data_IF_053000284862
#
_entry.id   IF_053000284862
#
_cell.length_a   1.000
_cell.length_b   1.000
_cell.length_c   1.000
_cell.angle_alpha   90.00
_cell.angle_beta   90.00
_cell.angle_gamma   90.00
#
_symmetry.space_group_name_H-M   'P 1'
#
loop_
_entity.id
_entity.type
_entity.pdbx_description
1 polymer ?
#
# COMPACT_ATOMS: atom_id res chain seq x y z
N UNK A 1 21.25 2.04 -6.59
CA UNK A 1 19.99 2.43 -5.88
C UNK A 1 18.90 1.22 -5.48
N UNK A 2 18.67 0.99 -4.15
CA UNK A 2 17.61 -0.17 -3.77
C UNK A 2 16.45 0.50 -3.80
N UNK A 3 15.70 0.01 -5.03
CA UNK A 3 14.03 0.04 -5.48
C UNK A 3 12.98 -0.88 -4.59
N UNK A 4 12.11 -0.36 -3.47
CA UNK A 4 10.79 -1.10 -3.30
C UNK A 4 9.82 -1.22 -3.79
N UNK A 5 8.94 -1.98 -4.33
CA UNK A 5 7.12 -1.06 -4.16
C UNK A 5 6.38 -1.81 -3.17
N UNK A 6 5.93 -1.13 -2.70
CA UNK A 6 4.92 -1.73 -1.39
C UNK A 6 3.67 -1.59 -2.31
N UNK A 7 2.62 -2.49 -2.39
CA UNK A 7 1.51 -2.48 -2.55
C UNK A 7 0.61 -2.63 -1.25
N UNK A 8 -0.31 -1.43 -1.23
CA UNK A 8 -0.91 -1.02 -0.29
C UNK A 8 -3.01 -0.94 -0.85
N UNK A 9 -3.71 -1.43 0.28
CA UNK A 9 -5.49 -1.13 0.25
C UNK A 9 -5.45 -0.14 0.03
N UNK A 10 -6.43 0.60 -0.63
CA UNK A 10 -6.40 2.15 -1.30
C UNK A 10 -7.21 2.90 -0.04
N UNK A 11 -8.17 2.30 1.07
CA UNK A 11 -9.01 2.56 1.80
C UNK A 11 -8.13 2.57 2.99
N UNK A 12 -7.85 1.49 3.84
CA UNK A 12 -7.40 0.81 5.10
C UNK A 12 -5.39 1.28 4.91
N UNK A 13 -4.92 1.26 3.68
CA UNK A 13 -3.53 1.37 3.58
C UNK A 13 -2.60 0.66 3.96
N UNK A 14 -3.54 -0.71 4.48
CA UNK A 14 -2.76 -2.06 4.73
C UNK A 14 -1.58 -2.12 4.04
N UNK A 15 -0.82 -2.91 4.14
CA UNK A 15 0.37 -3.21 2.88
C UNK A 15 -0.28 -5.20 2.68
N UNK A 16 -0.85 -4.79 1.56
CA UNK A 16 -0.78 -5.99 0.35
C UNK A 16 0.72 -7.05 0.70
N UNK A 17 1.53 -6.27 -0.04
CA UNK A 17 2.55 -7.27 -0.11
C UNK A 17 3.76 -5.95 -0.55
N UNK A 18 4.96 -6.65 -0.17
CA UNK A 18 6.00 -5.49 -0.27
C UNK A 18 7.32 -6.38 -1.37
N UNK A 19 7.20 -5.69 -2.91
CA UNK A 19 8.83 -6.33 -3.37
C UNK A 19 9.41 -5.86 -3.00
N UNK A 20 10.97 -6.45 -3.25
CA UNK A 20 12.22 -5.80 -3.47
C UNK A 20 12.52 -6.13 -5.40
N UNK A 21 12.50 -4.89 -5.96
CA UNK A 21 12.82 -4.74 -7.25
C UNK A 21 13.79 -5.13 -7.39
N UNK A 22 14.72 -4.34 -6.90
CA UNK A 22 16.31 -4.18 -7.28
C UNK A 22 17.09 -4.44 -5.97
N UNK A 23 18.12 -5.31 -5.92
CA UNK A 23 18.74 -6.08 -5.03
C UNK A 23 20.09 -5.32 -5.00
N UNK A 24 20.39 -3.84 -4.31
CA UNK A 24 21.47 -2.99 -4.66
C UNK A 24 22.83 -3.57 -4.57
N UNK A 25 23.96 -3.34 -5.45
CA UNK A 25 25.44 -4.44 -5.44
C UNK A 25 26.17 -3.85 -3.93
N UNK A 26 25.66 -2.50 -3.42
CA UNK A 26 25.93 -1.49 -2.49
C UNK A 26 25.24 -1.84 -1.10
N UNK A 27 24.53 -2.93 -1.40
CA UNK A 27 24.13 -3.53 0.28
C UNK A 27 24.72 -3.65 1.42
N UNK A 28 25.89 -3.69 0.82
CA UNK A 28 26.90 -4.06 1.65
C UNK A 28 28.12 -2.76 2.40
N UNK A 29 27.56 -1.53 1.53
CA UNK A 29 28.21 -0.46 1.91
C UNK A 29 27.31 0.54 2.83
N UNK A 30 27.29 0.75 3.58
CA UNK A 30 26.10 1.94 4.69
C UNK A 30 25.88 3.09 3.58
N UNK A 31 24.58 3.52 3.95
CA UNK A 31 24.37 4.59 3.43
C UNK A 31 23.72 4.82 2.23
N UNK A 32 22.97 3.85 1.62
CA UNK A 32 22.14 4.22 0.07
C UNK A 32 20.47 3.90 0.35
N UNK A 33 20.46 4.92 0.17
CA UNK A 33 19.16 5.51 0.14
C UNK A 33 17.95 4.35 -0.57
N UNK A 34 17.29 4.09 -0.03
CA UNK A 34 15.80 3.24 -0.25
C UNK A 34 14.99 4.24 -1.14
N UNK A 35 14.42 3.77 -2.37
CA UNK A 35 13.40 4.27 -3.08
C UNK A 35 12.15 3.50 -3.09
N UNK A 36 11.06 3.94 -2.27
CA UNK A 36 10.02 3.31 -2.21
C UNK A 36 9.03 3.68 -3.10
N UNK A 37 8.27 2.89 -3.82
CA UNK A 37 7.16 2.97 -4.97
C UNK A 37 5.65 2.82 -4.15
N UNK A 38 4.59 3.46 -3.66
CA UNK A 38 3.91 2.58 -3.49
C UNK A 38 2.65 2.56 -4.43
N UNK A 39 2.15 1.42 -4.41
CA UNK A 39 0.91 1.00 -5.35
C UNK A 39 -0.66 1.09 -4.79
N UNK A 40 -1.35 0.91 -5.18
CA UNK A 40 -2.82 0.65 -4.67
C UNK A 40 -3.87 -0.54 -5.51
N UNK A 41 -3.72 -1.70 -4.93
CA UNK A 41 -4.07 -2.33 -5.66
C UNK A 41 -5.52 -3.33 -4.98
N UNK A 42 -6.45 -2.61 -4.28
CA UNK A 42 -7.91 -3.71 -3.70
C UNK A 42 -8.43 -2.07 -2.58
N UNK A 43 -9.31 -2.66 -2.29
CA UNK A 43 -10.27 -1.41 -1.90
C UNK A 43 -10.10 -1.95 -0.02
N UNK A 44 -10.30 -3.01 0.03
CA UNK A 44 -9.73 -3.41 1.62
C UNK A 44 -9.30 -4.37 2.18
N UNK A 45 -8.33 -4.41 2.90
CA UNK A 45 -8.18 -5.86 3.10
C UNK A 45 -8.78 -6.91 4.42
N UNK A 46 -8.37 -7.85 4.42
CA UNK A 46 -9.44 -8.96 4.90
C UNK A 46 -9.87 -8.74 6.72
N UNK A 47 -9.19 -7.92 7.24
CA UNK A 47 -9.06 -7.42 8.30
C UNK A 47 -10.16 -5.86 8.41
N UNK A 48 -10.12 -5.25 7.81
CA UNK A 48 -11.22 -3.95 7.39
C UNK A 48 -12.35 -3.98 6.28
N UNK A 49 -12.70 -5.56 5.73
CA UNK A 49 -13.53 -5.61 5.32
C UNK A 49 -15.11 -6.00 6.14
N UNK A 50 -16.44 -5.40 5.72
CA UNK A 50 -17.12 -5.50 6.57
C UNK A 50 -17.70 -6.84 6.10
N UNK A 51 -17.61 -7.89 7.48
CA UNK A 51 -18.17 -8.58 7.68
C UNK A 51 -19.54 -9.61 6.85
N UNK A 52 -19.40 -10.13 6.47
CA UNK A 52 -21.17 -10.33 5.38
C UNK A 52 -22.02 -10.55 6.64
N UNK A 53 -22.79 -9.37 6.22
CA UNK A 53 -23.99 -9.29 7.16
C UNK A 53 -23.80 -7.96 8.24
N UNK A 54 -22.71 -7.19 8.03
CA UNK A 54 -22.82 -5.69 8.57
C UNK A 54 -22.88 -4.90 8.17
N UNK A 55 -23.85 -4.11 8.91
CA UNK A 55 -24.23 -2.97 8.09
C UNK A 55 -23.59 -2.44 7.34
N UNK A 56 -23.32 -1.86 6.12
CA UNK A 56 -22.78 -0.99 5.31
C UNK A 56 -23.04 0.67 5.70
N UNK A 57 -22.52 0.97 6.95
CA UNK A 57 -23.13 2.09 6.91
C UNK A 57 -22.06 2.84 5.78
N UNK A 58 -22.67 4.01 5.05
CA UNK A 58 -22.07 4.19 3.73
C UNK A 58 -21.04 4.88 4.08
N UNK A 59 -20.16 4.15 3.24
CA UNK A 59 -18.91 4.49 3.47
C UNK A 59 -18.61 5.87 2.34
N UNK A 60 -18.25 7.11 2.93
CA UNK A 60 -17.97 7.92 2.02
C UNK A 60 -17.36 7.67 0.78
N UNK A 61 -18.48 7.41 -0.57
CA UNK A 61 -17.81 7.21 -1.68
C UNK A 61 -16.71 8.51 -1.65
N UNK A 62 -15.31 7.46 -2.56
CA UNK A 62 -14.13 8.05 -2.90
C UNK A 62 -14.36 8.94 -3.91
N UNK A 63 -14.74 10.12 -3.89
CA UNK A 63 -14.78 11.30 -4.77
C UNK A 63 -13.21 12.02 -5.02
N UNK A 64 -12.87 12.09 -6.31
CA UNK A 64 -11.87 11.86 -6.67
C UNK A 64 -11.14 13.83 -5.92
N UNK A 65 -12.32 14.10 -5.08
CA UNK A 65 -12.34 15.70 -4.58
C UNK A 65 -11.65 15.75 -3.18
N UNK A 66 -11.06 14.71 -2.36
CA UNK A 66 -10.76 14.46 -0.97
C UNK A 66 -9.17 14.08 -0.68
N UNK A 67 -8.55 13.87 -2.42
CA UNK A 67 -7.44 14.16 -2.60
C UNK A 67 -6.08 15.32 -2.96
N UNK A 68 -6.78 16.49 -2.42
CA UNK A 68 -6.17 17.89 -2.69
C UNK A 68 -5.63 18.40 -1.53
#
# INVERSE_FOLDING_TARGET
MCKRVTERYSVCKCVFYQHGVDACASKHMGGHVIEEKVVLVGYACPSHMPAPGGRVGVLPSPTCDSWK
#
